data_IF_596413160858
#
_entry.id   IF_596413160858
#
_cell.length_a   1.000
_cell.length_b   1.000
_cell.length_c   1.000
_cell.angle_alpha   90.00
_cell.angle_beta   90.00
_cell.angle_gamma   90.00
#
_symmetry.space_group_name_H-M   'P 1'
#
loop_
_entity.id
_entity.type
_entity.pdbx_description
1 polymer ?
#
# COMPACT_ATOMS: atom_id res chain seq x y z
N UNK A 1 21.86 -24.83 28.38
CA UNK A 1 21.41 -24.43 27.01
C UNK A 1 22.33 -23.37 26.52
N UNK A 2 23.10 -23.88 25.49
CA UNK A 2 24.09 -24.27 24.63
C UNK A 2 23.22 -22.87 23.63
N UNK A 3 24.14 -21.40 23.75
CA UNK A 3 23.88 -20.39 23.06
C UNK A 3 24.45 -20.94 21.25
N UNK A 4 23.36 -21.22 21.03
CA UNK A 4 23.30 -21.26 19.24
C UNK A 4 24.33 -20.07 18.88
N UNK A 5 25.13 -20.19 17.76
CA UNK A 5 25.72 -18.99 17.03
C UNK A 5 24.65 -18.96 15.42
N UNK A 6 24.05 -17.80 15.64
CA UNK A 6 23.29 -17.22 14.13
C UNK A 6 24.36 -16.38 13.68
N UNK A 7 24.33 -16.46 12.64
CA UNK A 7 24.42 -16.17 11.70
C UNK A 7 23.81 -14.92 10.36
N UNK A 8 23.79 -13.44 10.21
CA UNK A 8 22.68 -12.69 9.86
C UNK A 8 23.07 -12.70 8.01
N UNK A 9 22.09 -12.78 7.81
CA UNK A 9 22.40 -13.24 5.99
C UNK A 9 21.60 -12.48 5.54
N UNK A 10 21.72 -11.43 4.30
CA UNK A 10 20.98 -10.50 3.84
C UNK A 10 20.91 -10.82 2.11
N UNK A 11 19.62 -10.86 1.78
CA UNK A 11 19.31 -11.45 0.78
C UNK A 11 18.30 -10.57 -0.40
N UNK A 12 18.64 -10.44 -1.66
CA UNK A 12 17.54 -9.43 -2.61
C UNK A 12 16.88 -10.04 -2.88
N UNK A 13 15.27 -9.39 -2.95
CA UNK A 13 14.05 -10.18 -3.44
C UNK A 13 13.85 -8.91 -4.27
N UNK A 14 13.10 -9.72 -6.04
CA UNK A 14 12.84 -8.92 -6.89
C UNK A 14 11.27 -9.13 -6.99
N UNK A 15 10.05 -8.25 -6.80
CA UNK A 15 9.05 -8.70 -6.14
C UNK A 15 8.44 -7.79 -7.70
N UNK A 16 7.43 -8.37 -8.79
CA UNK A 16 6.96 -7.77 -10.14
C UNK A 16 5.01 -7.79 -9.94
N UNK A 17 4.63 -6.75 -9.40
CA UNK A 17 3.33 -6.68 -9.17
C UNK A 17 3.09 -5.71 -11.10
N UNK A 18 2.26 -6.52 -11.00
CA UNK A 18 1.60 -5.85 -12.30
C UNK A 18 -0.12 -4.87 -12.37
N UNK A 19 -0.30 -4.11 -13.27
CA UNK A 19 -1.23 -3.45 -12.59
C UNK A 19 -2.63 -4.04 -12.16
N UNK A 20 -3.14 -4.95 -12.70
CA UNK A 20 -4.12 -5.31 -11.77
C UNK A 20 -3.64 -5.93 -10.44
N UNK A 21 -2.46 -6.26 -10.33
CA UNK A 21 -2.69 -6.76 -8.65
C UNK A 21 -2.19 -5.03 -7.84
N UNK A 22 -1.81 -3.85 -8.68
CA UNK A 22 -2.24 -2.77 -8.33
C UNK A 22 -4.06 -2.58 -7.65
N UNK A 23 -4.39 -2.47 -8.89
CA UNK A 23 -5.92 -2.01 -9.44
C UNK A 23 -6.35 -2.94 -8.05
N UNK A 24 -6.36 -4.22 -7.45
CA UNK A 24 -6.84 -5.31 -6.81
C UNK A 24 -6.36 -4.77 -5.26
N UNK A 25 -5.03 -4.30 -4.94
CA UNK A 25 -4.79 -3.71 -3.63
C UNK A 25 -5.39 -2.40 -3.12
N UNK A 26 -5.60 -1.70 -4.62
CA UNK A 26 -6.15 -0.31 -4.08
C UNK A 26 -7.53 -0.88 -4.02
N UNK A 27 -8.53 -1.56 -4.12
CA UNK A 27 -9.73 -2.29 -3.89
C UNK A 27 -9.40 -2.58 -2.53
N UNK A 28 -8.75 -3.40 -2.17
CA UNK A 28 -8.63 -3.87 -0.63
C UNK A 28 -8.40 -2.43 0.28
N UNK A 29 -7.93 -1.71 -0.06
CA UNK A 29 -7.48 -0.31 0.48
C UNK A 29 -8.73 0.43 0.63
N UNK A 30 -9.53 0.85 -0.07
CA UNK A 30 -10.13 1.92 -0.54
C UNK A 30 -11.79 1.45 -0.01
N UNK A 31 -11.66 0.46 0.06
CA UNK A 31 -13.57 -0.51 0.31
C UNK A 31 -13.14 -0.60 1.84
N UNK A 32 -11.74 -0.99 2.28
CA UNK A 32 -12.17 -1.53 4.04
C UNK A 32 -10.64 -0.81 4.44
N UNK A 33 -9.64 -1.28 3.92
CA UNK A 33 -8.42 -0.75 4.69
C UNK A 33 -8.62 0.24 5.23
N UNK A 34 -8.25 1.55 4.55
CA UNK A 34 -8.04 3.03 5.04
C UNK A 34 -9.08 3.49 5.60
N UNK A 35 -10.57 3.23 5.34
CA UNK A 35 -11.63 4.06 5.38
C UNK A 35 -11.41 4.26 6.87
N UNK A 36 -11.14 3.96 7.65
CA UNK A 36 -10.95 4.35 9.20
C UNK A 36 -10.29 6.15 9.67
N UNK A 37 -9.10 6.29 8.86
CA UNK A 37 -8.61 7.38 8.45
C UNK A 37 -8.79 8.30 7.67
N UNK A 38 -9.08 7.45 6.49
CA UNK A 38 -9.13 8.21 4.76
C UNK A 38 -11.07 8.41 5.07
N UNK A 39 -11.74 9.55 5.17
CA UNK A 39 -13.42 10.26 4.61
C UNK A 39 -12.84 9.81 3.63
N UNK A 40 -12.45 10.58 2.77
CA UNK A 40 -12.66 10.96 1.45
C UNK A 40 -10.97 10.34 0.03
N UNK A 41 -11.37 10.06 -1.01
CA UNK A 41 -10.40 9.85 -2.17
C UNK A 41 -11.08 10.47 -3.38
N UNK A 42 -10.14 11.29 -4.01
CA UNK A 42 -10.80 11.51 -5.03
C UNK A 42 -9.43 11.72 -6.55
N UNK A 43 -10.12 11.34 -7.76
CA UNK A 43 -8.71 11.48 -8.74
C UNK A 43 -8.99 12.53 -9.02
N UNK A 44 -7.34 12.85 -9.42
CA UNK A 44 -6.84 14.02 -10.18
C UNK A 44 -6.98 13.89 -11.30
N UNK A 45 -7.37 15.21 -11.71
CA UNK A 45 -7.76 15.19 -13.43
C UNK A 45 -8.97 13.98 -14.13
N UNK A 46 -8.35 13.66 -15.23
CA UNK A 46 -9.26 12.03 -15.64
C UNK A 46 -9.07 11.30 -14.97
N UNK A 47 -10.30 10.22 -15.20
CA UNK A 47 -10.46 9.10 -14.96
C UNK A 47 -9.46 8.29 -15.76
N UNK A 48 -8.65 7.76 -15.83
CA UNK A 48 -7.64 6.40 -16.78
C UNK A 48 -8.42 5.37 -16.47
N UNK A 49 -9.36 4.71 -15.51
CA UNK A 49 -10.19 3.54 -15.54
C UNK A 49 -11.68 3.70 -15.11
N UNK A 50 -12.22 2.70 -14.87
CA UNK A 50 -13.86 2.57 -14.45
C UNK A 50 -13.86 2.97 -13.24
N UNK A 51 -12.85 3.03 -11.98
CA UNK A 51 -12.87 2.92 -10.66
C UNK A 51 -11.41 3.95 -10.15
N UNK A 52 -11.74 4.27 -9.00
CA UNK A 52 -10.60 5.12 -8.40
C UNK A 52 -9.09 4.25 -8.13
N UNK A 53 -9.96 2.91 -7.97
CA UNK A 53 -8.53 1.72 -7.61
C UNK A 53 -8.06 1.64 -8.74
N UNK A 54 -8.31 2.03 -10.46
CA UNK A 54 -7.44 1.65 -10.89
C UNK A 54 -6.74 2.74 -11.89
N UNK A 55 -6.77 4.13 -11.01
CA UNK A 55 -6.43 5.00 -11.58
C UNK A 55 -4.69 5.37 -11.79
N UNK A 56 -4.14 4.68 -10.18
CA UNK A 56 -2.41 4.97 -10.29
C UNK A 56 -2.12 3.44 -11.38
N UNK A 57 -2.17 2.42 -11.27
CA UNK A 57 -1.83 1.55 -12.02
C UNK A 57 -1.72 2.11 -13.78
N UNK A 58 -2.55 3.22 -14.00
CA UNK A 58 -2.57 3.52 -15.43
C UNK A 58 -1.57 4.98 -15.42
N UNK A 59 -1.08 5.04 -14.71
CA UNK A 59 -0.27 6.57 -14.52
C UNK A 59 -1.12 7.82 -14.17
N UNK A 60 -1.93 7.62 -13.21
CA UNK A 60 -2.76 8.91 -12.83
C UNK A 60 -2.55 8.84 -11.30
N UNK A 61 -2.73 9.50 -10.63
CA UNK A 61 -3.30 10.34 -9.41
C UNK A 61 -4.20 10.07 -8.36
N UNK A 62 -4.56 9.97 -7.18
CA UNK A 62 -5.09 10.03 -6.32
C UNK A 62 -5.00 10.97 -5.49
N UNK A 63 -5.99 11.77 -4.87
CA UNK A 63 -5.47 13.08 -3.53
C UNK A 63 -6.42 11.78 -2.40
N UNK A 64 -5.99 11.73 -1.48
CA UNK A 64 -6.27 10.57 -0.04
C UNK A 64 -6.54 11.71 0.47
N UNK A 65 -7.46 11.95 1.62
CA UNK A 65 -7.87 13.05 2.38
C UNK A 65 -7.61 12.57 3.78
N UNK A 66 -6.94 12.84 4.70
CA UNK A 66 -6.60 12.24 6.07
C UNK A 66 -7.44 12.99 7.21
N UNK A 67 -8.35 12.13 8.08
CA UNK A 67 -8.73 12.58 9.06
C UNK A 67 -7.95 12.36 10.42
N UNK A 68 -7.40 13.51 10.27
CA UNK A 68 -6.49 13.89 11.72
C UNK A 68 -7.57 13.87 12.93
N UNK A 69 -7.27 13.59 14.32
CA UNK A 69 -7.93 14.56 15.22
C UNK A 69 -8.47 15.60 15.18
N UNK A 70 -7.46 16.51 14.50
CA UNK A 70 -7.52 17.97 14.68
C UNK A 70 -7.86 18.45 12.93
N UNK A 71 -8.06 17.84 12.02
CA UNK A 71 -8.26 18.42 10.78
C UNK A 71 -10.06 18.99 10.49
N UNK A 72 -9.98 19.89 11.47
CA UNK A 72 -11.12 20.66 11.72
C UNK A 72 -11.56 21.52 9.97
N UNK A 73 -10.93 21.96 9.40
CA UNK A 73 -10.64 22.04 8.08
C UNK A 73 -10.49 22.11 6.87
N UNK A 74 -10.79 20.55 7.06
CA UNK A 74 -10.33 19.79 5.50
C UNK A 74 -9.20 19.97 4.62
N UNK A 75 -8.18 20.42 5.56
CA UNK A 75 -6.97 20.79 4.91
C UNK A 75 -5.89 19.36 4.35
N UNK A 76 -5.83 18.54 4.96
CA UNK A 76 -4.94 17.24 4.90
C UNK A 76 -5.27 16.40 3.86
N UNK A 77 -4.99 16.68 2.62
CA UNK A 77 -4.58 15.97 1.49
C UNK A 77 -2.87 15.49 1.31
N UNK A 78 -2.86 14.27 0.41
CA UNK A 78 -2.00 13.39 0.07
C UNK A 78 -2.11 12.84 -1.16
N UNK A 79 -0.77 13.32 -2.33
CA UNK A 79 -1.08 12.71 -3.05
C UNK A 79 -0.66 11.22 -3.00
N UNK A 80 -1.24 10.01 -3.76
CA UNK A 80 -0.84 8.78 -4.28
C UNK A 80 -0.95 8.64 -5.61
N UNK A 81 0.76 8.00 -6.06
CA UNK A 81 0.45 7.62 -7.77
C UNK A 81 1.41 6.52 -7.67
N UNK A 82 1.67 5.84 -8.68
CA UNK A 82 1.91 4.59 -8.85
C UNK A 82 3.37 4.41 -8.47
N UNK A 83 4.60 5.23 -8.39
CA UNK A 83 6.07 5.49 -7.69
C UNK A 83 5.83 5.31 -5.86
N UNK A 84 5.09 5.89 -5.55
CA UNK A 84 4.70 6.33 -4.05
C UNK A 84 3.90 4.68 -3.73
N UNK A 85 3.17 4.31 -4.45
CA UNK A 85 2.56 2.75 -4.39
C UNK A 85 3.85 1.55 -4.10
N UNK A 86 4.49 1.85 -5.39
CA UNK A 86 5.75 0.46 -5.54
C UNK A 86 6.42 1.23 -3.92
N UNK A 87 6.96 2.86 -3.61
CA UNK A 87 7.74 2.36 -2.05
C UNK A 87 7.10 2.29 -1.53
N UNK A 88 5.71 2.29 -1.17
CA UNK A 88 4.97 1.49 0.05
C UNK A 88 5.20 0.40 0.23
N UNK A 89 4.27 -0.73 -0.96
CA UNK A 89 5.01 -2.08 -1.31
C UNK A 89 5.76 -2.40 -0.44
N UNK A 90 7.01 -1.84 -1.47
CA UNK A 90 8.68 -2.33 -0.97
C UNK A 90 8.76 -2.31 0.79
N UNK A 91 8.36 -1.02 1.33
CA UNK A 91 8.53 -0.49 2.54
C UNK A 91 7.85 -1.90 3.79
N UNK A 92 6.80 -1.81 2.87
CA UNK A 92 5.72 -2.95 3.29
C UNK A 92 5.98 -4.60 3.63
N UNK A 93 7.00 -4.90 2.60
CA UNK A 93 7.91 -6.15 2.48
C UNK A 93 8.98 -5.71 3.11
N UNK A 94 9.97 -4.99 2.89
CA UNK A 94 11.19 -4.53 4.30
C UNK A 94 10.91 -4.87 5.84
N UNK A 95 9.18 -4.47 5.74
CA UNK A 95 8.98 -4.39 7.38
C UNK A 95 8.13 -5.74 7.82
N UNK A 96 8.56 -6.68 7.50
CA UNK A 96 8.29 -8.20 7.23
C UNK A 96 6.66 -8.32 6.60
N UNK A 97 5.76 -7.42 6.13
CA UNK A 97 4.28 -7.34 6.10
C UNK A 97 3.72 -8.69 5.60
N UNK A 98 4.43 -9.35 3.94
CA UNK A 98 4.66 -10.03 3.88
C UNK A 98 4.27 -11.84 4.67
N UNK A 99 3.39 -11.57 5.77
CA UNK A 99 3.54 -12.80 6.69
C UNK A 99 2.55 -14.06 6.39
N UNK A 100 1.62 -14.13 5.17
CA UNK A 100 0.78 -14.90 4.50
C UNK A 100 1.85 -15.44 3.55
N UNK A 101 2.78 -14.91 2.86
CA UNK A 101 3.51 -15.46 1.40
C UNK A 101 2.56 -14.79 0.41
N UNK A 102 1.83 -13.90 0.53
CA UNK A 102 1.39 -12.92 -0.74
C UNK A 102 3.23 -12.84 -2.21
N UNK A 103 3.82 -12.79 -1.32
CA UNK A 103 4.87 -13.16 -2.52
C UNK A 103 5.59 -14.11 -2.68
N UNK A 104 5.19 -15.11 -4.26
CA UNK A 104 5.78 -16.10 -4.43
C UNK A 104 7.29 -15.96 -4.49
N UNK A 105 7.75 -17.29 -4.69
CA UNK A 105 9.72 -17.10 -4.97
C UNK A 105 9.92 -16.94 -6.52
N UNK A 106 8.72 -16.86 -7.36
CA UNK A 106 9.24 -15.94 -8.65
C UNK A 106 8.97 -14.74 -8.73
N UNK A 107 8.41 -14.19 -7.56
CA UNK A 107 8.17 -12.56 -7.45
C UNK A 107 7.26 -12.09 -7.94
N UNK A 108 6.27 -13.11 -8.31
CA UNK A 108 4.37 -12.64 -8.53
C UNK A 108 3.86 -12.51 -6.91
N UNK A 109 3.36 -11.56 -7.14
CA UNK A 109 1.97 -11.14 -5.74
C UNK A 109 0.59 -11.90 -6.29
N UNK A 110 0.51 -12.45 -5.09
CA UNK A 110 -0.81 -13.11 -4.79
C UNK A 110 -1.93 -12.12 -4.09
N UNK A 111 -2.42 -11.32 -4.64
CA UNK A 111 -3.41 -10.32 -4.35
C UNK A 111 -4.81 -10.79 -2.88
N UNK A 112 -4.59 -12.48 -3.21
CA UNK A 112 -5.69 -13.33 -2.68
C UNK A 112 -4.90 -12.85 -0.77
N UNK A 113 -3.87 -13.16 -0.48
CA UNK A 113 -2.97 -13.54 0.58
C UNK A 113 -2.72 -11.87 1.18
N UNK A 114 -3.53 -10.71 0.41
CA UNK A 114 -3.07 -9.10 0.91
C UNK A 114 -4.87 -8.87 1.62
N UNK A 115 -4.70 -9.05 2.27
CA UNK A 115 -6.59 -8.69 2.64
C UNK A 115 -6.07 -6.60 2.88
N UNK A 116 -7.24 -6.47 3.90
CA UNK A 116 -7.61 -4.89 4.12
C UNK A 116 -6.46 -4.68 5.11
N UNK A 117 -6.04 -5.18 6.01
CA UNK A 117 -5.06 -4.95 6.93
C UNK A 117 -3.41 -4.59 5.68
N UNK A 118 -3.27 -5.64 5.18
CA UNK A 118 -2.33 -5.57 4.33
C UNK A 118 -2.08 -4.37 3.77
N UNK A 119 -3.41 -4.09 2.59
CA UNK A 119 -3.21 -2.81 2.35
C UNK A 119 -3.09 -1.37 2.62
N UNK A 120 -4.02 -1.50 4.12
CA UNK A 120 -3.57 -0.56 4.57
C UNK A 120 -1.84 0.01 5.09
N UNK A 121 -1.67 -0.55 5.62
CA UNK A 121 -0.40 -0.70 6.02
C UNK A 121 0.51 -0.20 4.81
N UNK A 122 0.41 -1.27 3.61
CA UNK A 122 1.09 -0.57 2.07
C UNK A 122 0.70 0.82 1.74
N UNK A 123 -0.72 1.48 1.93
CA UNK A 123 -0.60 2.43 1.48
C UNK A 123 -0.13 3.89 2.63
N UNK A 124 -0.32 3.35 4.08
CA UNK A 124 0.38 4.35 5.18
C UNK A 124 1.91 4.49 4.69
N UNK A 125 2.64 3.36 4.45
CA UNK A 125 3.77 3.36 3.78
C UNK A 125 3.90 4.19 2.82
N UNK A 126 2.90 4.20 1.82
CA UNK A 126 2.98 5.28 0.37
C UNK A 126 2.97 6.16 1.05
N UNK A 127 2.03 7.12 1.44
CA UNK A 127 2.00 8.09 2.10
C UNK A 127 2.71 8.92 3.05
N UNK A 128 3.02 8.49 3.88
CA UNK A 128 3.94 8.54 5.26
C UNK A 128 5.25 8.11 5.40
N UNK A 129 5.71 7.14 4.37
CA UNK A 129 6.87 6.19 4.64
C UNK A 129 6.67 5.21 5.98
N UNK A 130 6.26 5.61 6.65
CA UNK A 130 5.59 4.91 8.45
C UNK A 130 4.30 4.06 8.56
N UNK A 131 4.13 3.41 9.70
CA UNK A 131 2.84 3.13 10.35
C UNK A 131 1.93 4.40 10.91
N UNK A 132 1.34 5.01 10.61
CA UNK A 132 0.70 5.86 11.61
C UNK A 132 -0.43 5.74 12.39
N UNK A 133 -1.42 4.78 11.79
CA UNK A 133 -2.98 4.27 12.43
C UNK A 133 -2.86 2.98 12.70
N UNK A 134 -3.65 2.78 13.15
CA UNK A 134 -4.04 1.26 13.70
C UNK A 134 -4.67 1.15 14.68
#
# INVERSE_FOLDING_TARGET
>A
MTNEKCFEVHAELVVRPTGQDVDDIMVSALEGGICYWCDRVTVEGQYLGKYASEQISRGGTLKVHVTEPFDEQDTEWYELDIEKFIQGFRLWLENGGDCYGAVSGDGKVDCGEIDAGCADAIIQYALFGDLVFG
#
